data_IF_768441510398
#
_entry.id   IF_768441510398
#
_cell.length_a   1.000
_cell.length_b   1.000
_cell.length_c   1.000
_cell.angle_alpha   90.00
_cell.angle_beta   90.00
_cell.angle_gamma   90.00
#
_symmetry.space_group_name_H-M   'P 1'
#
loop_
_entity.id
_entity.type
_entity.pdbx_description
1 polymer ?
#
# COMPACT_ATOMS: atom_id res chain seq x y z
N UNK A 1 -0.31 -15.97 -14.26
CA UNK A 1 -0.84 -14.65 -14.98
C UNK A 1 -1.87 -13.62 -13.75
N UNK A 2 -1.75 -12.89 -12.72
CA UNK A 2 -2.52 -12.09 -12.08
C UNK A 2 -2.97 -10.85 -13.03
N UNK A 3 -3.85 -9.91 -12.29
CA UNK A 3 -4.09 -9.10 -12.62
C UNK A 3 -3.29 -8.25 -13.01
N UNK A 4 -2.31 -8.07 -12.10
CA UNK A 4 -1.19 -7.04 -11.72
C UNK A 4 -0.09 -7.49 -13.01
N UNK A 5 -0.23 -8.81 -13.64
CA UNK A 5 0.83 -8.81 -14.71
C UNK A 5 0.22 -7.80 -16.15
N UNK A 6 -1.07 -8.16 -15.71
CA UNK A 6 -1.78 -7.90 -16.94
C UNK A 6 -1.73 -5.97 -17.13
N UNK A 7 -2.27 -5.62 -15.79
CA UNK A 7 -1.67 -4.05 -15.55
C UNK A 7 -0.35 -3.29 -16.60
N UNK A 8 0.92 -4.02 -15.88
CA UNK A 8 1.67 -3.76 -16.37
C UNK A 8 1.72 -3.79 -18.48
N UNK A 9 1.58 -4.62 -18.89
CA UNK A 9 1.31 -4.74 -20.58
C UNK A 9 0.70 -3.79 -20.90
N UNK A 10 -0.55 -3.24 -20.67
CA UNK A 10 -1.00 -2.50 -21.05
C UNK A 10 -0.79 -0.93 -20.25
N UNK A 11 0.05 -0.97 -19.44
CA UNK A 11 0.82 0.49 -18.72
C UNK A 11 0.44 1.73 -19.27
N UNK A 12 0.64 1.66 -20.67
CA UNK A 12 0.15 3.28 -21.36
C UNK A 12 -0.47 3.56 -21.76
N UNK A 13 -1.96 2.26 -21.59
CA UNK A 13 -3.27 2.98 -21.61
C UNK A 13 -3.53 3.44 -20.13
N UNK A 14 -3.65 2.61 -19.71
CA UNK A 14 -3.71 3.07 -18.65
C UNK A 14 -3.34 4.42 -17.71
N UNK A 15 -2.03 4.60 -17.88
CA UNK A 15 -1.65 6.13 -17.90
C UNK A 15 -2.76 6.92 -18.46
N UNK A 16 -2.74 6.75 -20.11
CA UNK A 16 -3.51 7.84 -20.79
C UNK A 16 -4.84 8.03 -20.25
N UNK A 17 -5.82 7.10 -20.11
CA UNK A 17 -7.38 6.76 -19.15
C UNK A 17 -7.04 7.68 -18.18
N UNK A 18 -6.26 7.01 -17.44
CA UNK A 18 -6.16 7.99 -15.75
C UNK A 18 -5.93 9.70 -15.93
N UNK A 19 -5.28 10.06 -16.95
CA UNK A 19 -3.95 11.36 -16.62
C UNK A 19 -4.78 12.04 -17.62
N UNK A 20 -5.15 11.56 -19.10
CA UNK A 20 -5.73 12.32 -19.77
C UNK A 20 -7.19 12.53 -19.78
N UNK A 21 -7.83 11.29 -19.39
CA UNK A 21 -9.30 11.08 -19.82
C UNK A 21 -9.89 11.29 -19.28
N UNK A 22 -9.35 11.46 -17.64
CA UNK A 22 -10.04 12.02 -16.38
C UNK A 22 -11.09 10.70 -15.90
N UNK A 23 -10.31 8.95 -16.73
CA UNK A 23 -11.01 7.79 -16.21
C UNK A 23 -10.72 7.59 -14.60
N UNK A 24 -11.44 6.59 -14.03
CA UNK A 24 -11.57 5.52 -12.85
C UNK A 24 -11.10 4.48 -12.57
N UNK A 25 -10.63 4.35 -11.68
CA UNK A 25 -9.65 3.39 -11.05
C UNK A 25 -10.55 2.72 -10.01
N UNK A 26 -10.64 0.81 -10.58
CA UNK A 26 -11.82 -0.09 -9.55
C UNK A 26 -10.69 -1.02 -9.04
N UNK A 27 -10.73 -1.45 -7.48
CA UNK A 27 -10.28 -2.79 -7.01
C UNK A 27 -11.40 -3.18 -6.03
N UNK A 28 -11.59 -4.49 -6.30
CA UNK A 28 -11.99 -5.09 -5.83
C UNK A 28 -11.12 -6.40 -5.32
N UNK A 29 -10.97 -7.00 -3.85
CA UNK A 29 -11.05 -8.11 -3.31
C UNK A 29 -10.17 -8.22 -1.73
N UNK A 30 -9.38 -8.97 -1.35
CA UNK A 30 -8.87 -9.04 -0.45
C UNK A 30 -7.41 -7.79 -0.12
N UNK A 31 -7.22 -7.41 0.50
CA UNK A 31 -6.45 -6.57 1.62
C UNK A 31 -5.16 -6.85 0.70
N UNK A 32 -4.77 -7.48 0.50
CA UNK A 32 -3.48 -7.97 0.22
C UNK A 32 -3.02 -7.77 -1.68
N UNK A 33 -4.48 -8.50 -2.05
CA UNK A 33 -4.47 -8.11 -3.35
C UNK A 33 -4.26 -6.86 -3.73
N UNK A 34 -4.98 -5.88 -2.99
CA UNK A 34 -5.55 -4.34 -3.54
C UNK A 34 -4.11 -3.35 -3.51
N UNK A 35 -3.40 -4.27 -1.97
CA UNK A 35 -2.11 -3.53 -1.95
C UNK A 35 -0.99 -3.92 -3.53
N UNK A 36 -0.79 -5.24 -3.24
CA UNK A 36 -0.37 -5.18 -4.72
C UNK A 36 -0.49 -4.45 -6.21
N UNK A 37 -1.79 -4.37 -6.32
CA UNK A 37 -2.51 -3.92 -7.33
C UNK A 37 -2.09 -2.23 -7.40
N UNK A 38 -2.12 -1.59 -6.37
CA UNK A 38 -1.99 -0.53 -5.45
C UNK A 38 0.13 -0.35 -6.35
N UNK A 39 0.70 -1.05 -6.05
CA UNK A 39 2.39 -0.27 -6.37
C UNK A 39 2.40 -1.10 -7.43
N UNK A 40 1.63 -2.15 -8.25
CA UNK A 40 1.83 -1.66 -9.60
C UNK A 40 1.39 -0.80 -10.43
N UNK A 41 0.09 -0.36 -10.09
CA UNK A 41 -0.04 1.26 -10.33
C UNK A 41 0.71 2.32 -10.60
N UNK A 42 1.24 2.28 -9.33
CA UNK A 42 2.77 3.60 -9.65
C UNK A 42 3.48 3.06 -10.03
N UNK A 43 3.94 1.48 -9.84
CA UNK A 43 5.22 1.07 -10.56
C UNK A 43 5.19 1.90 -12.39
N UNK A 44 3.52 1.64 -12.67
CA UNK A 44 3.19 2.12 -14.52
C UNK A 44 3.61 3.26 -14.67
N UNK A 45 3.05 4.22 -13.86
CA UNK A 45 3.42 5.39 -13.22
C UNK A 45 4.98 5.92 -13.61
N UNK A 46 5.78 5.36 -12.80
CA UNK A 46 7.05 5.95 -12.67
C UNK A 46 7.69 5.29 -14.13
N UNK A 47 7.40 4.52 -14.33
CA UNK A 47 8.15 3.52 -16.15
C UNK A 47 7.38 4.63 -17.31
N UNK A 48 5.65 4.67 -17.11
CA UNK A 48 5.32 5.33 -18.84
C UNK A 48 5.67 6.81 -18.57
N UNK A 49 5.21 7.54 -17.35
CA UNK A 49 5.91 9.23 -16.95
C UNK A 49 6.97 9.47 -16.80
N UNK A 50 7.15 10.88 -17.43
CA UNK A 50 8.24 11.43 -16.37
C UNK A 50 8.75 11.90 -15.31
N UNK A 51 7.75 11.57 -14.43
CA UNK A 51 7.43 11.83 -12.56
C UNK A 51 8.27 10.85 -12.32
N UNK A 52 9.19 11.49 -11.12
CA UNK A 52 9.62 10.93 -9.72
C UNK A 52 8.35 10.51 -9.23
N UNK A 53 9.29 9.54 -8.29
CA UNK A 53 8.52 8.45 -6.86
C UNK A 53 7.28 9.61 -5.83
N UNK A 54 7.77 11.18 -5.80
CA UNK A 54 6.91 11.79 -4.56
C UNK A 54 5.98 12.38 -5.86
N UNK A 55 5.84 12.32 -6.85
CA UNK A 55 5.02 13.42 -8.10
C UNK A 55 4.21 11.78 -8.31
N UNK A 56 4.57 10.74 -8.43
CA UNK A 56 3.58 9.84 -8.69
C UNK A 56 2.64 9.35 -7.35
N UNK A 57 3.42 9.61 -6.29
CA UNK A 57 2.46 9.74 -4.67
C UNK A 57 1.40 10.52 -4.51
N UNK A 58 1.97 11.47 -4.35
CA UNK A 58 0.88 12.88 -4.91
C UNK A 58 -0.49 12.72 -6.09
N UNK A 59 0.23 11.91 -7.38
CA UNK A 59 -0.76 11.82 -8.17
C UNK A 59 -1.76 10.80 -8.21
N UNK A 60 -1.26 9.75 -7.15
CA UNK A 60 -2.22 8.55 -6.20
C UNK A 60 -3.26 9.16 -5.31
N UNK A 61 -2.65 10.38 -4.71
CA UNK A 61 -3.69 10.74 -3.61
C UNK A 61 -4.48 11.65 -4.33
N UNK A 62 -3.61 12.51 -5.11
CA UNK A 62 -4.94 13.45 -6.42
C UNK A 62 -6.05 12.53 -6.89
N UNK A 63 -5.58 11.66 -7.57
CA UNK A 63 -6.93 10.21 -7.84
C UNK A 63 -7.99 9.86 -6.54
N UNK A 64 -7.30 9.77 -5.68
CA UNK A 64 -8.26 9.10 -4.61
C UNK A 64 -9.13 10.46 -3.90
N UNK A 65 -8.45 11.84 -3.64
CA UNK A 65 -9.09 12.94 -3.22
C UNK A 65 -9.71 13.64 -4.87
N UNK A 66 -10.02 13.08 -5.83
CA UNK A 66 -11.04 13.42 -7.12
C UNK A 66 -12.04 12.47 -7.20
N UNK A 67 -11.86 11.42 -5.95
CA UNK A 67 -13.16 10.56 -6.20
C UNK A 67 -12.58 9.76 -7.45
N UNK A 68 -11.59 9.59 -8.31
CA UNK A 68 -11.48 8.84 -9.24
C UNK A 68 -10.44 7.51 -8.84
N UNK A 69 -10.11 6.83 -7.67
CA UNK A 69 -9.72 5.36 -7.76
C UNK A 69 -10.39 5.20 -6.17
N UNK A 70 -11.23 3.74 -6.46
CA UNK A 70 -11.85 3.45 -5.72
C UNK A 70 -11.64 2.08 -4.81
N UNK A 71 -11.34 1.93 -3.83
CA UNK A 71 -11.23 0.36 -3.31
C UNK A 71 -12.14 -0.20 -2.43
N UNK A 72 -12.98 -1.29 -2.91
CA UNK A 72 -13.98 -2.44 -2.08
C UNK A 72 -13.11 -3.62 -1.40
N UNK A 73 -12.82 -3.05 -0.50
CA UNK A 73 -12.13 -4.25 0.64
C UNK A 73 -12.90 -5.39 0.88
N UNK A 74 -13.05 -6.29 0.58
CA UNK A 74 -13.79 -7.98 1.06
C UNK A 74 -12.94 -8.62 2.02
N UNK A 75 -13.44 -8.53 3.04
CA UNK A 75 -12.42 -9.51 4.35
C UNK A 75 -11.41 -8.49 4.32
N UNK A 76 -11.67 -8.05 5.87
CA UNK A 76 -11.04 -8.18 7.02
C UNK A 76 -10.99 -10.38 6.81
N UNK A 77 -11.00 -10.72 6.36
CA UNK A 77 -10.89 -11.93 6.29
C UNK A 77 -10.83 -12.79 7.60
N UNK A 78 -10.98 -12.85 8.18
CA UNK A 78 -10.42 -13.87 9.25
C UNK A 78 -9.41 -14.86 8.83
N UNK A 79 -8.22 -14.96 8.26
CA UNK A 79 -6.83 -15.43 8.70
C UNK A 79 -5.93 -15.18 9.60
N UNK A 80 -6.55 -15.37 10.94
CA UNK A 80 -5.91 -14.69 12.37
C UNK A 80 -5.06 -15.11 12.45
N UNK A 81 -3.89 -16.13 12.06
CA UNK A 81 -3.00 -16.43 12.43
C UNK A 81 -1.59 -16.37 11.78
N UNK A 82 -1.75 -16.22 10.09
CA UNK A 82 -1.20 -16.60 9.28
C UNK A 82 -0.66 -14.71 8.56
N UNK A 83 -1.17 -13.78 8.83
CA UNK A 83 -0.86 -12.53 8.75
C UNK A 83 -0.39 -11.62 9.85
N UNK A 84 -0.84 -12.43 11.18
CA UNK A 84 0.11 -11.45 12.25
C UNK A 84 1.12 -11.48 12.71
N UNK A 85 1.61 -12.92 11.83
CA UNK A 85 3.22 -13.33 12.18
C UNK A 85 4.35 -12.50 10.95
N UNK A 86 3.41 -12.07 10.07
CA UNK A 86 4.73 -11.36 8.98
C UNK A 86 4.27 -9.98 9.28
N UNK A 87 2.99 -9.24 9.76
CA UNK A 87 2.96 -7.62 9.90
C UNK A 87 4.07 -7.79 11.51
N UNK A 88 3.99 -8.55 12.52
CA UNK A 88 4.52 -8.68 14.06
C UNK A 88 5.89 -8.56 13.56
N UNK A 89 6.73 -9.23 12.20
CA UNK A 89 8.19 -9.45 12.24
C UNK A 89 8.38 -8.38 11.77
N UNK A 90 7.58 -7.76 10.38
CA UNK A 90 7.81 -6.55 9.97
C UNK A 90 7.62 -5.10 10.61
N UNK A 91 7.05 -5.46 11.60
CA UNK A 91 7.24 -4.42 12.52
C UNK A 91 8.44 -4.10 13.81
N UNK A 92 8.70 -5.60 14.09
CA UNK A 92 9.62 -5.83 14.70
C UNK A 92 11.20 -5.29 14.41
N UNK A 93 11.01 -5.16 12.86
CA UNK A 93 12.40 -4.90 12.22
C UNK A 93 12.87 -3.22 11.77
N UNK A 94 11.56 -2.67 11.69
CA UNK A 94 11.26 -1.18 11.84
C UNK A 94 11.66 -0.09 13.54
N UNK A 95 11.75 -0.93 14.72
CA UNK A 95 12.04 -0.31 16.24
C UNK A 95 13.36 -0.35 16.12
N UNK A 96 14.28 0.99 15.83
CA UNK A 96 15.75 0.99 16.29
C UNK A 96 15.57 0.65 17.49
N UNK A 97 16.86 0.31 17.71
CA UNK A 97 17.25 -0.61 19.09
C UNK A 97 17.10 0.59 20.21
N UNK A 98 16.72 1.12 20.73
CA UNK A 98 16.77 2.02 22.06
C UNK A 98 17.15 0.79 23.26
N UNK A 99 18.47 1.43 23.86
CA UNK A 99 19.35 0.50 24.42
C UNK A 99 18.71 0.97 25.36
N UNK A 100 18.99 -0.20 26.58
CA UNK A 100 19.32 -0.29 28.04
C UNK A 100 19.87 0.73 29.14
N UNK A 101 18.35 0.70 30.28
CA UNK A 101 20.00 0.97 31.62
C UNK A 101 18.73 1.18 32.43
N UNK A 102 18.71 0.14 33.45
CA UNK A 102 18.80 0.11 34.97
C UNK A 102 18.45 0.70 35.85
N UNK A 103 17.69 0.51 36.86
CA UNK A 103 17.33 0.91 38.00
C UNK A 103 16.29 0.69 38.86
N UNK A 104 16.29 0.14 39.59
CA UNK A 104 14.62 0.38 40.89
C UNK A 104 14.77 1.72 41.88
N UNK A 105 13.65 1.70 42.54
CA UNK A 105 13.37 0.77 43.71
C UNK A 105 12.22 0.46 43.82
N UNK A 106 11.77 -0.38 44.67
CA UNK A 106 10.88 -1.32 45.50
C UNK A 106 10.30 -0.10 46.69
N UNK A 107 8.86 0.06 46.88
CA UNK A 107 7.98 0.87 48.18
C UNK A 107 7.14 0.19 48.25
N UNK A 108 6.90 -0.25 49.68
CA UNK A 108 6.12 -0.68 50.14
C UNK A 108 4.79 -0.17 50.69
N UNK A 109 3.71 -1.21 51.55
CA UNK A 109 2.44 -0.72 52.17
C UNK A 109 0.98 -0.25 51.15
N UNK A 110 0.29 -0.91 51.47
CA UNK A 110 -0.40 -1.54 53.04
C UNK A 110 -1.81 -2.96 52.78
#
# INVERSE_FOLDING_TARGET
>A
MYVQDQLVENGREIVKILEEEQGHFYVCGDCTMAEHVFQKLKYIFLQHTKRNEQQVENFMLQLRDDSRYHEDIFGITLRTEEIHKEKGESARSRLPLAQTLSGGPKLTQE
#
